data_IF_061464686423
#
_entry.id   IF_061464686423
#
_cell.length_a   1.000
_cell.length_b   1.000
_cell.length_c   1.000
_cell.angle_alpha   90.00
_cell.angle_beta   90.00
_cell.angle_gamma   90.00
#
_symmetry.space_group_name_H-M   'P 1'
#
loop_
_entity.id
_entity.type
_entity.pdbx_description
1 polymer ?
#
# COMPACT_ATOMS: atom_id res chain seq x y z
N UNK A 1 -18.80 -16.30 14.79
CA UNK A 1 -17.63 -16.56 14.64
C UNK A 1 -17.37 -15.16 14.55
N UNK A 2 -16.69 -14.70 14.63
CA UNK A 2 -15.57 -13.29 14.75
C UNK A 2 -14.77 -13.78 13.63
N UNK A 3 -14.75 -13.39 11.92
CA UNK A 3 -13.58 -13.91 11.16
C UNK A 3 -12.38 -12.96 11.38
N UNK A 4 -11.53 -13.40 12.21
CA UNK A 4 -10.51 -13.23 12.23
C UNK A 4 -9.40 -12.48 11.03
N UNK A 5 -9.35 -11.31 11.64
CA UNK A 5 -8.21 -10.71 10.05
C UNK A 5 -7.10 -10.85 10.70
N UNK A 6 -5.67 -10.65 9.48
CA UNK A 6 -4.47 -10.46 9.97
C UNK A 6 -4.23 -9.09 10.32
N UNK A 7 -3.54 -8.92 11.46
CA UNK A 7 -2.56 -7.16 11.62
C UNK A 7 -1.70 -7.03 10.48
N UNK A 8 -1.85 -6.00 10.12
CA UNK A 8 -0.47 -5.45 9.11
C UNK A 8 0.74 -5.31 10.31
N UNK A 9 0.85 -4.68 11.31
CA UNK A 9 1.68 -4.60 12.34
C UNK A 9 2.24 -5.80 11.74
N UNK A 10 1.68 -7.00 12.30
CA UNK A 10 1.97 -8.82 12.66
C UNK A 10 2.42 -9.01 11.52
N UNK A 11 2.47 -8.59 10.00
CA UNK A 11 3.32 -9.02 8.86
C UNK A 11 4.72 -9.09 9.41
N UNK A 12 5.32 -10.56 9.00
CA UNK A 12 6.71 -10.80 9.12
C UNK A 12 7.13 -11.61 7.44
N UNK A 13 6.61 -11.99 6.70
CA UNK A 13 6.64 -12.74 5.72
C UNK A 13 6.76 -14.13 6.19
N UNK A 14 6.16 -14.70 7.66
CA UNK A 14 6.36 -16.23 8.73
C UNK A 14 5.12 -17.24 7.81
N UNK A 15 3.64 -16.20 7.49
CA UNK A 15 2.18 -16.71 7.20
C UNK A 15 2.27 -16.43 5.43
N UNK A 16 1.77 -18.53 5.25
CA UNK A 16 1.51 -18.58 3.93
C UNK A 16 0.75 -18.16 3.47
N UNK A 17 -0.21 -17.57 4.18
CA UNK A 17 -1.32 -16.86 3.63
C UNK A 17 -1.71 -15.92 4.54
N UNK A 18 -2.30 -14.81 4.04
CA UNK A 18 -2.81 -13.47 4.82
C UNK A 18 -4.15 -13.21 4.22
N UNK A 19 -5.13 -12.83 5.47
CA UNK A 19 -6.28 -12.72 5.05
C UNK A 19 -6.31 -10.75 5.77
N UNK A 20 -6.69 -10.34 5.23
CA UNK A 20 -6.91 -8.73 5.51
C UNK A 20 -8.11 -8.02 4.89
N UNK A 21 -8.55 -7.08 6.14
CA UNK A 21 -9.75 -6.12 6.07
C UNK A 21 -8.76 -4.96 5.93
N UNK A 22 -8.92 -4.08 5.10
CA UNK A 22 -8.32 -2.77 4.65
C UNK A 22 -8.89 -2.18 3.79
N UNK A 23 -8.86 -0.76 4.15
CA UNK A 23 -9.23 0.49 2.98
C UNK A 23 -7.91 0.65 2.14
N UNK A 24 -8.33 1.05 0.98
CA UNK A 24 -7.09 1.58 0.06
C UNK A 24 -7.36 3.34 0.43
N UNK A 25 -6.28 3.49 0.97
CA UNK A 25 -6.38 5.05 1.13
C UNK A 25 -5.41 6.40 -0.20
N UNK A 26 -4.55 5.46 -0.27
CA UNK A 26 -3.91 5.91 -1.48
C UNK A 26 -3.53 4.72 -2.86
N UNK A 27 -4.14 5.30 -4.28
CA UNK A 27 -3.95 4.54 -5.31
C UNK A 27 -3.29 5.15 -6.36
N UNK A 28 -2.58 4.40 -7.13
CA UNK A 28 -1.95 5.15 -8.69
C UNK A 28 -1.29 4.29 -9.06
N UNK A 29 -1.25 4.33 -10.57
CA UNK A 29 -0.72 3.80 -11.77
C UNK A 29 0.69 3.96 -12.33
N UNK A 30 1.35 3.34 -11.91
CA UNK A 30 2.83 3.26 -12.51
C UNK A 30 3.22 2.26 -13.81
N UNK A 31 3.80 3.55 -15.00
CA UNK A 31 4.62 2.99 -15.90
C UNK A 31 5.58 2.44 -15.53
N UNK A 32 6.08 0.74 -16.12
CA UNK A 32 7.03 0.16 -16.27
C UNK A 32 8.20 0.50 -17.08
N UNK A 33 9.36 0.28 -17.38
CA UNK A 33 10.00 0.52 -18.34
C UNK A 33 9.59 -0.80 -20.17
N UNK A 34 9.36 -1.88 -19.49
CA UNK A 34 8.37 -2.59 -20.54
C UNK A 34 7.48 -2.15 -20.82
N UNK A 35 6.81 -0.89 -20.71
CA UNK A 35 5.44 -0.63 -21.56
C UNK A 35 4.45 -0.83 -20.60
N UNK A 36 4.25 -1.70 -19.71
CA UNK A 36 2.81 -2.01 -18.95
C UNK A 36 2.72 -1.01 -17.85
N UNK A 37 1.89 -1.19 -17.27
CA UNK A 37 1.20 -0.37 -16.02
C UNK A 37 0.94 -1.20 -15.07
N UNK A 38 1.56 -1.02 -13.67
CA UNK A 38 1.24 -1.22 -12.62
C UNK A 38 0.70 -0.75 -11.52
N UNK A 39 -0.60 -1.28 -10.83
CA UNK A 39 -1.03 0.04 -9.79
C UNK A 39 -0.55 -0.18 -8.21
N UNK A 40 0.05 0.86 -7.57
CA UNK A 40 0.70 0.72 -6.41
C UNK A 40 -0.59 1.16 -5.26
N UNK A 41 -0.75 1.15 -4.47
CA UNK A 41 -1.39 0.82 -3.23
C UNK A 41 -1.09 1.20 -1.79
N UNK A 42 -1.93 1.79 -1.07
CA UNK A 42 -1.48 1.57 0.45
C UNK A 42 -2.67 0.94 1.47
N UNK A 43 -2.55 -0.07 1.50
CA UNK A 43 -3.42 -0.42 2.49
C UNK A 43 -3.80 0.63 3.98
N UNK A 44 -4.46 0.45 4.77
CA UNK A 44 -4.76 0.69 6.07
C UNK A 44 -6.18 -0.37 6.72
N UNK A 45 -5.51 -0.86 8.17
CA UNK A 45 -6.44 -1.47 8.46
C UNK A 45 -7.34 -1.57 9.84
N UNK A 46 -7.86 -2.18 10.91
CA UNK A 46 -9.13 -1.27 11.66
C UNK A 46 -7.88 -0.15 12.57
N UNK A 47 -6.54 -0.48 12.98
CA UNK A 47 -5.43 -0.52 13.74
C UNK A 47 -4.75 0.99 13.66
N UNK A 48 -5.31 1.46 11.93
CA UNK A 48 -4.31 2.68 11.59
C UNK A 48 -2.73 2.19 10.78
N UNK A 49 -2.88 1.02 10.92
CA UNK A 49 -1.48 0.15 10.33
C UNK A 49 -1.48 0.44 8.99
N UNK A 50 -0.75 0.62 8.13
CA UNK A 50 -0.15 1.27 6.98
C UNK A 50 0.72 -0.30 6.26
N UNK A 51 0.41 -0.38 5.38
CA UNK A 51 1.10 -1.24 4.45
C UNK A 51 1.19 -0.98 2.59
N UNK A 52 2.54 -0.90 1.99
CA UNK A 52 2.56 -0.84 0.54
C UNK A 52 2.11 -2.31 -0.23
N UNK A 53 0.53 -2.33 -1.21
CA UNK A 53 1.04 -3.43 -1.63
C UNK A 53 0.71 -2.95 -3.10
N UNK A 54 1.67 -3.99 -4.25
CA UNK A 54 1.57 -3.66 -5.91
C UNK A 54 1.21 -4.94 -6.42
N UNK A 55 -0.48 -4.02 -7.02
CA UNK A 55 -0.49 -5.08 -8.69
C UNK A 55 0.02 -4.64 -9.96
N UNK A 56 1.15 -6.24 -10.31
CA UNK A 56 1.44 -5.78 -11.91
C UNK A 56 0.77 -5.80 -12.53
N UNK A 57 1.28 -5.57 -13.83
CA UNK A 57 0.57 -5.58 -14.90
C UNK A 57 -0.42 -7.13 -15.69
N UNK A 58 0.38 -8.11 -14.76
CA UNK A 58 -0.37 -9.66 -15.57
C UNK A 58 -1.38 -9.61 -14.46
N UNK A 59 -1.52 -8.92 -13.49
CA UNK A 59 -2.80 -9.22 -12.55
C UNK A 59 -3.76 -8.06 -12.43
N UNK A 60 -3.48 -6.92 -12.83
CA UNK A 60 -3.80 -5.68 -13.19
C UNK A 60 -4.85 -5.94 -13.75
N UNK A 61 -5.29 -6.10 -15.14
CA UNK A 61 -6.38 -6.58 -15.85
C UNK A 61 -7.56 -7.29 -15.25
N UNK A 62 -7.24 -7.93 -14.32
CA UNK A 62 -8.33 -8.63 -13.42
C UNK A 62 -8.60 -7.87 -12.51
N UNK A 63 -8.44 -6.66 -11.77
CA UNK A 63 -8.61 -5.92 -10.77
C UNK A 63 -9.02 -4.41 -10.88
N UNK A 64 -8.22 -3.26 -12.01
CA UNK A 64 -8.18 -2.36 -12.60
C UNK A 64 -9.61 -1.92 -12.12
N UNK A 65 -10.51 -2.41 -12.57
CA UNK A 65 -12.49 -1.63 -12.76
C UNK A 65 -12.99 -1.58 -11.08
N UNK A 66 -12.36 -2.96 -10.44
CA UNK A 66 -12.72 -2.81 -8.82
C UNK A 66 -11.96 -2.05 -7.78
N UNK A 67 -10.55 -2.28 -8.18
CA UNK A 67 -9.42 -1.19 -7.12
C UNK A 67 -10.31 -0.10 -7.35
N UNK A 68 -10.57 0.62 -6.04
CA UNK A 68 -11.05 1.76 -5.79
C UNK A 68 -9.95 2.46 -4.77
N UNK A 69 -9.62 3.77 -4.51
CA UNK A 69 -9.76 5.41 -3.35
C UNK A 69 -10.61 4.57 -2.26
N UNK A 70 -10.56 4.79 -1.30
CA UNK A 70 -11.53 5.28 -0.36
C UNK A 70 -12.60 3.87 -0.21
N UNK A 71 -12.31 2.75 -0.83
CA UNK A 71 -13.26 1.44 -1.12
C UNK A 71 -12.54 0.96 0.33
N UNK A 72 -13.27 -0.01 0.75
CA UNK A 72 -12.94 -1.22 1.69
C UNK A 72 -13.17 -2.54 1.13
N UNK A 73 -11.95 -3.13 1.43
CA UNK A 73 -11.85 -4.75 1.25
C UNK A 73 -11.61 -5.89 2.04
N UNK A 74 -12.20 -6.94 1.82
CA UNK A 74 -11.12 -8.37 2.65
C UNK A 74 -10.55 -8.93 1.29
N UNK A 75 -9.28 -8.69 1.49
CA UNK A 75 -8.70 -8.92 -0.03
C UNK A 75 -7.51 -10.43 1.13
N UNK A 76 -7.57 -11.71 -0.21
CA UNK A 76 -6.48 -12.64 0.90
C UNK A 76 -5.54 -13.32 -0.12
N UNK A 77 -4.34 -13.97 0.04
CA UNK A 77 -2.90 -14.54 -0.71
C UNK A 77 -2.35 -13.79 -1.11
N UNK A 78 -1.79 -12.70 -0.47
CA UNK A 78 -0.62 -11.87 -0.80
C UNK A 78 0.73 -12.60 -1.04
N UNK A 79 1.68 -12.06 -1.67
CA UNK A 79 2.91 -12.73 -1.57
C UNK A 79 3.43 -11.32 -0.87
N UNK A 80 4.12 -12.24 0.32
CA UNK A 80 5.12 -10.84 1.16
C UNK A 80 6.35 -10.30 0.81
N UNK A 81 6.84 -9.28 0.73
CA UNK A 81 8.24 -9.00 -0.08
C UNK A 81 9.14 -7.82 1.28
N UNK A 82 10.14 -8.22 1.44
CA UNK A 82 10.50 -6.87 1.88
C UNK A 82 10.52 -5.37 1.18
N UNK A 83 10.20 -4.71 2.22
CA UNK A 83 10.24 -3.27 1.91
C UNK A 83 11.27 -2.45 1.51
N UNK A 84 12.71 -3.00 1.18
CA UNK A 84 13.93 -2.06 1.05
C UNK A 84 14.48 -1.49 -0.06
N UNK A 85 13.12 -0.89 -0.61
CA UNK A 85 13.79 -0.39 -1.99
C UNK A 85 14.06 1.26 -1.52
N UNK A 86 14.98 1.75 -2.14
CA UNK A 86 15.74 3.39 -1.83
C UNK A 86 14.33 4.24 -1.71
N UNK A 87 13.07 4.11 -2.08
CA UNK A 87 12.43 4.67 -1.62
C UNK A 87 10.94 4.01 -1.29
N UNK A 88 10.67 4.60 -0.09
CA UNK A 88 9.49 3.67 0.99
C UNK A 88 8.35 4.69 1.06
N UNK A 89 7.19 4.27 0.62
CA UNK A 89 5.29 4.93 0.85
C UNK A 89 5.02 4.25 1.77
N UNK A 90 5.42 3.66 2.74
CA UNK A 90 5.09 3.07 4.44
C UNK A 90 6.46 2.64 4.50
N UNK A 91 6.36 2.78 6.30
CA UNK A 91 7.43 2.67 7.00
C UNK A 91 7.47 1.31 7.72
N UNK A 92 6.51 0.31 6.85
CA UNK A 92 6.52 -0.97 6.82
C UNK A 92 7.57 -1.74 6.63
N UNK A 93 8.21 -2.58 6.85
CA UNK A 93 9.61 -3.41 6.57
C UNK A 93 9.02 -4.27 6.02
N UNK A 94 7.61 -4.86 4.99
CA UNK A 94 7.44 -5.69 4.65
C UNK A 94 6.32 -4.47 3.16
N UNK A 95 6.13 -4.93 2.09
CA UNK A 95 5.07 -5.16 1.25
C UNK A 95 4.53 -6.04 0.79
N UNK A 96 3.27 -6.04 -0.35
CA UNK A 96 2.61 -6.77 -0.49
C UNK A 96 2.52 -7.09 -1.98
N UNK A 97 2.48 -8.13 -2.59
CA UNK A 97 2.28 -8.14 -3.94
C UNK A 97 0.97 -9.22 -4.30
N UNK A 98 0.33 -8.68 -5.20
CA UNK A 98 -0.57 -9.29 -5.48
C UNK A 98 -0.13 -10.67 -6.69
N UNK A 99 -0.55 -11.97 -6.24
CA UNK A 99 -0.01 -12.86 -6.80
C UNK A 99 -1.40 -13.46 -7.89
N UNK A 100 -1.23 -14.72 -9.04
CA UNK A 100 -2.45 -15.43 -9.63
C UNK A 100 -4.06 -15.39 -8.67
N UNK A 101 -3.43 -16.23 -7.58
CA UNK A 101 -4.59 -16.62 -6.44
C UNK A 101 -4.83 -15.44 -5.22
N UNK A 102 -4.48 -14.30 -5.47
CA UNK A 102 -5.12 -13.67 -5.09
C UNK A 102 -6.84 -13.29 -4.75
N UNK A 103 -7.50 -12.83 -4.07
CA UNK A 103 -8.88 -12.71 -4.21
C UNK A 103 -9.60 -11.75 -3.31
N UNK A 104 -9.85 -10.60 -4.16
CA UNK A 104 -10.21 -8.95 -3.26
C UNK A 104 -11.97 -9.22 -3.72
N UNK A 105 -12.02 -8.78 -2.45
CA UNK A 105 -13.68 -8.61 -2.40
C UNK A 105 -14.38 -7.53 -1.90
N UNK A 106 -14.63 -6.64 -2.26
CA UNK A 106 -15.50 -5.29 -1.25
C UNK A 106 -16.27 -5.80 -0.72
N UNK A 107 -16.16 -4.87 0.11
CA UNK A 107 -16.38 -4.86 2.15
C UNK A 107 -16.92 -3.70 2.39
N UNK A 108 -17.93 -3.67 3.05
CA UNK A 108 -18.42 -2.38 3.64
C UNK A 108 -17.87 -2.21 4.97
N UNK A 109 -16.67 -1.57 5.65
CA UNK A 109 -16.19 -1.89 6.36
C UNK A 109 -15.83 -0.48 6.93
N UNK A 110 -16.82 0.37 7.90
CA UNK A 110 -17.04 2.10 8.18
C UNK A 110 -16.42 1.84 9.32
N UNK A 111 -15.88 0.90 10.07
CA UNK A 111 -14.90 0.84 11.14
C UNK A 111 -13.55 1.01 11.02
N UNK A 112 -13.20 1.00 9.66
CA UNK A 112 -11.62 0.91 8.90
C UNK A 112 -11.90 2.63 9.12
N UNK A 113 -10.26 3.54 9.62
CA UNK A 113 -9.73 4.68 9.44
C UNK A 113 -9.58 5.64 8.18
N UNK A 114 -10.09 6.45 7.73
CA UNK A 114 -9.87 7.26 6.56
C UNK A 114 -7.79 7.71 6.95
N UNK A 115 -7.36 8.10 5.39
CA UNK A 115 -6.33 8.33 5.46
C UNK A 115 -5.89 9.54 7.04
N UNK A 116 -4.89 8.82 7.28
CA UNK A 116 -4.55 10.34 8.28
C UNK A 116 -3.08 10.64 7.68
N UNK A 117 -2.62 12.15 7.55
CA UNK A 117 -1.61 12.50 7.15
C UNK A 117 -1.22 13.01 8.11
N UNK A 118 0.56 12.06 7.81
CA UNK A 118 1.36 12.17 9.13
C UNK A 118 2.40 13.59 8.41
N UNK A 119 2.40 14.28 9.03
CA UNK A 119 2.99 15.73 8.49
C UNK A 119 4.82 15.54 9.48
N UNK A 120 5.77 15.83 9.29
CA UNK A 120 6.61 15.77 9.80
C UNK A 120 7.28 17.75 10.31
N UNK A 121 7.42 18.00 11.04
CA UNK A 121 7.66 19.68 11.31
C UNK A 121 8.29 20.17 10.64
N UNK A 122 8.67 21.18 10.10
CA UNK A 122 9.35 21.67 9.19
C UNK A 122 10.79 22.05 9.84
N UNK A 123 11.11 22.15 11.29
CA UNK A 123 12.30 22.10 11.57
C UNK A 123 12.98 20.93 11.39
N UNK A 124 12.54 19.89 11.51
CA UNK A 124 13.24 18.52 11.46
C UNK A 124 13.59 18.40 9.49
N UNK A 125 12.75 19.07 8.75
CA UNK A 125 13.35 18.59 7.26
C UNK A 125 14.35 19.43 7.27
N UNK A 126 14.51 20.93 7.77
CA UNK A 126 15.53 21.70 7.77
C UNK A 126 16.91 21.35 8.05
N UNK A 127 16.04 20.98 9.78
CA UNK A 127 17.67 20.17 10.16
C UNK A 127 18.32 18.56 9.31
N UNK A 128 17.27 17.99 8.32
CA UNK A 128 17.83 17.00 7.79
C UNK A 128 16.92 15.64 8.75
N UNK A 129 16.48 15.97 9.72
CA UNK A 129 15.96 14.63 10.92
C UNK A 129 15.20 13.85 10.00
N UNK A 130 14.55 13.76 9.60
CA UNK A 130 14.03 12.73 9.17
C UNK A 130 14.57 11.46 8.40
N UNK A 131 13.56 9.76 8.49
CA UNK A 131 14.18 8.76 7.94
C UNK A 131 14.37 9.07 6.41
N UNK A 132 15.50 8.69 5.94
CA UNK A 132 16.03 9.25 4.76
C UNK A 132 15.61 7.62 3.63
N UNK A 133 15.03 8.02 2.42
CA UNK A 133 14.34 7.20 1.55
C UNK A 133 12.43 6.87 2.17
N UNK A 134 12.39 7.39 3.06
CA UNK A 134 10.96 7.59 3.67
C UNK A 134 9.97 8.94 2.73
N UNK A 135 8.73 8.71 2.29
CA UNK A 135 8.16 9.85 1.86
C UNK A 135 7.18 9.97 2.59
N UNK A 136 6.98 11.92 2.97
CA UNK A 136 6.32 11.93 4.10
C UNK A 136 5.49 13.02 3.59
N UNK A 137 4.17 13.10 4.41
CA UNK A 137 3.08 13.99 3.86
C UNK A 137 2.23 14.13 2.60
N UNK A 138 2.31 14.80 2.38
CA UNK A 138 1.72 15.75 0.79
C UNK A 138 3.20 15.01 -0.84
N UNK A 139 4.41 14.96 -0.14
CA UNK A 139 5.53 14.40 -0.78
C UNK A 139 4.86 12.78 -1.50
N UNK A 140 4.79 12.01 -0.75
CA UNK A 140 3.97 10.95 -1.61
C UNK A 140 3.39 11.32 -2.45
N UNK A 141 2.00 12.12 -2.47
CA UNK A 141 1.60 12.29 -3.74
C UNK A 141 2.09 13.06 -4.51
N UNK A 142 2.84 13.99 -4.87
CA UNK A 142 4.18 14.63 -5.17
C UNK A 142 5.18 14.13 -5.73
N UNK A 143 5.81 13.46 -5.09
CA UNK A 143 7.07 12.62 -5.68
C UNK A 143 5.85 11.43 -6.47
N UNK A 144 5.47 10.88 -6.50
CA UNK A 144 4.44 10.03 -7.90
C UNK A 144 3.61 10.59 -8.87
N UNK A 145 3.68 11.75 -8.86
CA UNK A 145 3.13 12.52 -9.97
C UNK A 145 4.12 13.14 -10.83
N UNK A 146 5.19 13.08 -10.20
CA UNK A 146 6.34 14.43 -10.44
C UNK A 146 7.59 13.71 -10.90
N UNK A 147 8.09 12.65 -10.18
CA UNK A 147 9.13 12.08 -10.79
C UNK A 147 9.17 10.75 -11.06
N UNK A 148 7.73 9.78 -11.50
CA UNK A 148 8.11 8.44 -11.71
C UNK A 148 7.72 8.16 -13.10
N UNK A 149 7.38 9.49 -14.16
CA UNK A 149 7.24 10.00 -15.30
C UNK A 149 9.15 9.78 -16.18
N UNK A 150 10.00 9.57 -15.58
CA UNK A 150 11.22 10.39 -15.64
C UNK A 150 12.37 9.10 -15.53
N UNK A 151 11.59 8.04 -16.19
CA UNK A 151 12.88 7.05 -16.22
C UNK A 151 12.54 6.13 -17.16
#
# INVERSE_FOLDING_TARGET
MARIHDKIWSIDGSKETLKLAVRITDLWFVGTPNKSEQAEMVFVDYEGDQIHAICKSDHLKSWKADLKENCTYVMHNFKVVKNDGQFRVCEHEYKLFFIGVTVVREADLHELPFKEFRFVEFANVVAGNFVSGLLVGGLSACFIEKYQGCF
#
